data_IF_038453228864
#
_entry.id   IF_038453228864
#
_cell.length_a   1.000
_cell.length_b   1.000
_cell.length_c   1.000
_cell.angle_alpha   90.00
_cell.angle_beta   90.00
_cell.angle_gamma   90.00
#
_symmetry.space_group_name_H-M   'P 1'
#
loop_
_entity.id
_entity.type
_entity.pdbx_description
1 polymer ?
#
# COMPACT_ATOMS: atom_id res chain seq x y z
N UNK A 1 3.68 -7.32 -31.45
CA UNK A 1 3.60 -6.31 -30.49
C UNK A 1 2.82 -6.71 -29.38
N UNK A 2 3.24 -7.29 -28.54
CA UNK A 2 2.19 -8.00 -27.27
C UNK A 2 2.06 -7.29 -26.14
N UNK A 3 1.21 -6.60 -25.82
CA UNK A 3 1.35 -5.15 -25.00
C UNK A 3 1.49 -5.63 -23.58
N UNK A 4 2.80 -4.86 -23.09
CA UNK A 4 3.27 -5.14 -21.92
C UNK A 4 2.36 -4.92 -20.55
N UNK A 5 1.53 -4.11 -21.07
CA UNK A 5 0.21 -3.58 -20.48
C UNK A 5 -0.32 -4.75 -20.04
N UNK A 6 -1.32 -5.57 -20.48
CA UNK A 6 -1.95 -6.65 -20.35
C UNK A 6 -1.01 -7.81 -19.58
N UNK A 7 -0.12 -7.91 -19.16
CA UNK A 7 0.64 -8.86 -19.18
C UNK A 7 0.83 -8.54 -17.34
N UNK A 8 0.67 -7.48 -17.30
CA UNK A 8 1.14 -6.83 -16.04
C UNK A 8 -0.45 -6.87 -15.17
N UNK A 9 -1.11 -6.94 -15.80
CA UNK A 9 -2.77 -7.15 -15.49
C UNK A 9 -3.00 -8.64 -14.88
N UNK A 10 -2.74 -9.41 -16.06
CA UNK A 10 -3.22 -10.89 -15.69
C UNK A 10 -2.71 -11.13 -14.15
N UNK A 11 -1.28 -10.81 -14.13
CA UNK A 11 -0.50 -11.76 -12.72
C UNK A 11 -1.57 -10.96 -11.59
N UNK A 12 -2.05 -9.84 -11.07
CA UNK A 12 -3.30 -9.57 -10.39
C UNK A 12 -4.50 -10.21 -10.48
N UNK A 13 -4.68 -11.11 -11.37
CA UNK A 13 -5.95 -11.48 -11.39
C UNK A 13 -5.81 -12.95 -10.53
N UNK A 14 -4.47 -13.45 -11.39
CA UNK A 14 -4.07 -14.85 -10.73
C UNK A 14 -3.92 -14.65 -8.83
N UNK A 15 -2.89 -13.85 -8.90
CA UNK A 15 -3.00 -12.97 -7.09
C UNK A 15 -4.01 -13.63 -5.92
N UNK A 16 -4.74 -12.81 -7.24
CA UNK A 16 -6.46 -12.45 -6.22
C UNK A 16 -7.48 -13.40 -6.14
N UNK A 17 -7.07 -14.72 -6.91
CA UNK A 17 -7.89 -15.89 -6.77
C UNK A 17 -6.63 -16.71 -6.04
N UNK A 18 -6.00 -16.60 -6.26
CA UNK A 18 -4.95 -17.47 -4.99
C UNK A 18 -4.61 -17.35 -3.55
N UNK A 19 -4.85 -15.68 -3.35
CA UNK A 19 -5.14 -15.23 -2.16
C UNK A 19 -6.72 -15.27 -1.56
N UNK A 20 -7.70 -15.34 -2.86
CA UNK A 20 -9.09 -15.75 -1.98
C UNK A 20 -8.86 -17.19 -1.68
N UNK A 21 -8.83 -18.15 -2.27
CA UNK A 21 -8.93 -19.40 -2.21
C UNK A 21 -7.91 -19.65 -0.98
N UNK A 22 -7.04 -19.49 -0.76
CA UNK A 22 -6.13 -19.25 0.85
C UNK A 22 -7.06 -18.76 1.90
N UNK A 23 -7.45 -17.32 1.62
CA UNK A 23 -8.33 -16.84 3.06
C UNK A 23 -9.97 -17.44 3.18
N UNK A 24 -11.01 -18.17 2.17
CA UNK A 24 -11.75 -19.70 2.34
C UNK A 24 -10.86 -20.68 3.01
N UNK A 25 -9.98 -21.50 2.67
CA UNK A 25 -9.09 -22.46 2.95
C UNK A 25 -8.97 -21.93 4.80
N UNK A 26 -9.00 -20.63 5.41
CA UNK A 26 -8.19 -20.49 6.30
C UNK A 26 -9.30 -19.99 7.02
N UNK A 27 -10.82 -19.99 6.59
CA UNK A 27 -11.81 -19.42 7.24
C UNK A 27 -12.31 -20.96 7.73
N UNK A 28 -12.48 -21.86 6.61
CA UNK A 28 -13.08 -23.01 6.55
C UNK A 28 -12.51 -24.00 7.66
N UNK A 29 -11.32 -23.40 8.34
CA UNK A 29 -10.65 -24.41 9.36
C UNK A 29 -10.47 -23.49 10.53
N UNK A 30 -11.60 -22.56 10.66
CA UNK A 30 -12.16 -21.62 12.16
C UNK A 30 -11.25 -20.51 12.13
N UNK A 31 -10.30 -20.60 11.23
CA UNK A 31 -9.34 -18.89 11.25
C UNK A 31 -10.02 -17.80 11.15
N UNK A 32 -9.47 -16.87 12.15
CA UNK A 32 -10.04 -15.52 11.64
C UNK A 32 -9.32 -14.90 10.89
N UNK A 33 -9.30 -14.49 9.25
CA UNK A 33 -8.46 -13.89 8.57
C UNK A 33 -8.66 -12.25 8.14
N UNK A 34 -7.55 -11.38 8.53
CA UNK A 34 -7.24 -10.06 8.79
C UNK A 34 -6.67 -9.87 7.00
N UNK A 35 -7.05 -8.82 6.11
CA UNK A 35 -6.14 -9.04 5.23
C UNK A 35 -5.54 -7.39 4.99
N UNK A 36 -4.19 -7.20 4.91
CA UNK A 36 -4.25 -5.54 4.67
C UNK A 36 -4.32 -5.63 3.52
N UNK A 37 -4.81 -4.28 3.54
CA UNK A 37 -4.85 -3.83 1.45
C UNK A 37 -3.59 -3.41 1.39
N UNK A 38 -3.50 -3.24 -0.05
CA UNK A 38 -2.28 -2.10 -0.86
C UNK A 38 -1.62 -0.88 -0.50
N UNK A 39 -0.50 -1.16 -0.66
CA UNK A 39 0.39 0.27 -0.78
C UNK A 39 0.90 0.92 -1.87
N UNK A 40 0.95 1.88 -2.57
CA UNK A 40 2.11 2.18 -3.34
C UNK A 40 2.89 2.22 -3.20
N UNK A 41 4.20 1.72 -3.21
CA UNK A 41 5.85 1.86 -2.82
C UNK A 41 6.48 2.92 -4.17
N UNK A 42 7.59 3.66 -3.30
CA UNK A 42 8.29 4.05 -4.18
C UNK A 42 9.19 3.40 -5.12
N UNK A 43 9.52 3.58 -6.17
CA UNK A 43 10.62 2.79 -7.40
C UNK A 43 12.07 3.43 -7.51
N UNK A 44 12.67 3.88 -6.19
CA UNK A 44 13.56 4.49 -5.48
C UNK A 44 13.41 4.48 -4.57
N UNK A 45 15.23 4.46 -4.03
CA UNK A 45 16.10 4.95 -2.37
C UNK A 45 15.36 5.97 -1.64
N UNK A 46 14.21 6.07 -1.48
CA UNK A 46 13.65 7.37 -1.09
C UNK A 46 14.04 8.18 -0.01
N UNK A 47 14.65 7.08 1.30
CA UNK A 47 15.60 7.72 2.63
C UNK A 47 17.28 8.39 1.99
N UNK A 48 17.43 7.87 0.84
CA UNK A 48 18.62 8.17 0.50
C UNK A 48 18.37 9.96 0.09
N UNK A 49 17.06 10.14 -0.77
CA UNK A 49 16.49 11.33 -1.26
C UNK A 49 16.11 12.16 -0.37
N UNK A 50 15.21 11.80 0.72
CA UNK A 50 15.02 12.50 1.56
C UNK A 50 16.08 13.07 2.47
N UNK A 51 16.99 12.35 3.48
CA UNK A 51 18.49 12.74 3.37
C UNK A 51 19.15 13.42 3.05
N UNK A 52 19.36 13.43 1.56
CA UNK A 52 19.85 14.62 0.90
C UNK A 52 19.02 16.13 0.83
N UNK A 53 17.72 15.91 0.77
CA UNK A 53 17.22 17.29 0.75
C UNK A 53 17.12 17.96 1.83
N UNK A 54 16.87 17.19 2.84
CA UNK A 54 17.29 17.96 4.47
C UNK A 54 18.43 18.32 4.29
N UNK A 55 19.58 17.60 4.09
CA UNK A 55 21.06 18.33 4.53
C UNK A 55 21.29 19.46 3.17
N UNK A 56 20.72 19.51 2.25
CA UNK A 56 21.03 21.00 1.23
C UNK A 56 19.73 21.71 1.19
N UNK A 57 18.70 21.79 1.95
CA UNK A 57 17.57 22.84 2.19
C UNK A 57 16.89 22.79 0.90
N UNK A 58 16.97 21.85 0.63
CA UNK A 58 16.66 21.86 -1.08
C UNK A 58 14.98 21.17 -1.15
N UNK A 59 14.38 21.91 -1.78
CA UNK A 59 12.94 21.60 -1.29
C UNK A 59 12.60 20.74 -2.38
N UNK A 60 12.87 19.61 -3.26
CA UNK A 60 12.47 19.01 -4.04
C UNK A 60 10.91 17.86 -3.56
N UNK A 61 10.11 18.08 -3.74
CA UNK A 61 8.70 17.81 -3.54
C UNK A 61 8.45 16.97 -5.01
N UNK A 62 9.23 16.54 -5.51
CA UNK A 62 8.47 16.14 -7.08
C UNK A 62 8.52 15.08 -6.56
N UNK A 63 9.10 14.00 -6.03
CA UNK A 63 9.40 12.26 -5.75
C UNK A 63 8.67 11.84 -4.43
N UNK A 64 7.89 12.93 -4.03
CA UNK A 64 7.48 12.33 -2.24
C UNK A 64 6.10 12.09 -2.41
N UNK A 65 5.49 12.19 -3.29
CA UNK A 65 4.31 11.78 -3.90
C UNK A 65 3.37 10.77 -4.86
N UNK A 66 2.66 10.34 -4.92
CA UNK A 66 2.11 10.58 -6.34
C UNK A 66 0.13 10.32 -6.35
N UNK A 67 -0.09 11.21 -7.52
CA UNK A 67 -1.22 11.47 -7.58
C UNK A 67 -2.08 9.97 -7.28
N UNK A 68 -3.62 10.27 -5.99
CA UNK A 68 -4.13 9.58 -6.18
C UNK A 68 -5.03 8.46 -7.15
N UNK A 69 -5.48 9.18 -8.19
CA UNK A 69 -5.69 8.66 -9.33
C UNK A 69 -4.90 7.44 -9.91
N UNK A 70 -3.82 7.60 -9.95
CA UNK A 70 -2.18 6.72 -10.58
C UNK A 70 -2.49 5.38 -9.14
N UNK A 71 -2.54 5.96 -8.11
CA UNK A 71 -2.82 4.52 -7.29
C UNK A 71 -4.22 4.00 -7.14
N UNK A 72 -5.21 4.70 -7.63
CA UNK A 72 -6.91 3.82 -7.75
C UNK A 72 -6.38 3.27 -8.78
N UNK A 73 -6.41 3.24 -10.29
CA UNK A 73 -6.06 2.66 -11.30
C UNK A 73 -5.23 1.41 -11.81
N UNK A 74 -4.47 1.17 -10.37
CA UNK A 74 -3.43 0.12 -10.15
C UNK A 74 -4.80 -0.99 -9.70
N UNK A 75 -4.94 -0.34 -8.43
CA UNK A 75 -5.62 -1.38 -6.99
C UNK A 75 -6.83 -0.97 -6.96
N UNK A 76 -7.92 -0.11 -7.47
CA UNK A 76 -9.17 -0.08 -7.06
C UNK A 76 -9.95 -1.34 -7.19
N UNK A 77 -9.77 -1.63 -8.90
CA UNK A 77 -10.67 -3.44 -8.73
C UNK A 77 -9.99 -4.49 -7.53
N UNK A 78 -8.82 -4.54 -7.22
CA UNK A 78 -8.42 -5.43 -5.99
C UNK A 78 -8.48 -5.00 -4.72
N UNK A 79 -8.74 -3.69 -4.15
CA UNK A 79 -9.48 -3.22 -3.28
C UNK A 79 -11.07 -3.70 -3.03
N UNK A 80 -12.07 -3.35 -3.61
CA UNK A 80 -13.48 -3.32 -4.37
C UNK A 80 -13.90 -4.57 -4.19
N UNK A 81 -12.67 -6.05 -4.56
CA UNK A 81 -13.14 -7.05 -4.45
C UNK A 81 -13.38 -7.62 -3.40
N UNK A 82 -11.59 -7.53 -2.42
CA UNK A 82 -11.56 -7.72 -0.86
C UNK A 82 -12.44 -7.09 -0.39
N UNK A 83 -12.68 -5.86 -0.20
CA UNK A 83 -13.60 -5.04 0.95
C UNK A 83 -14.64 -5.92 0.50
N UNK A 84 -15.45 -5.90 -0.81
CA UNK A 84 -16.56 -7.11 -1.02
C UNK A 84 -16.66 -8.19 -0.08
N UNK A 85 -15.27 -9.27 -0.34
CA UNK A 85 -15.09 -10.72 -0.02
C UNK A 85 -14.81 -10.17 1.69
N UNK A 86 -13.97 -9.33 2.15
CA UNK A 86 -13.43 -9.82 3.79
C UNK A 86 -14.43 -8.74 4.71
N UNK A 87 -15.33 -7.43 4.28
CA UNK A 87 -15.61 -6.47 5.27
C UNK A 87 -14.70 -5.98 5.89
N UNK A 88 -15.45 -5.55 7.48
CA UNK A 88 -14.62 -5.47 8.15
C UNK A 88 -12.82 -5.86 8.36
N UNK A 89 -12.63 -7.28 8.02
CA UNK A 89 -11.54 -7.63 8.03
C UNK A 89 -10.52 -6.94 6.83
N UNK A 90 -11.09 -6.30 6.00
CA UNK A 90 -10.36 -6.03 5.01
C UNK A 90 -9.35 -4.21 5.78
N UNK A 91 -8.52 -4.44 5.94
CA UNK A 91 -7.34 -3.21 6.63
C UNK A 91 -7.16 -2.52 5.50
N UNK A 92 -8.08 -1.25 5.03
CA UNK A 92 -7.72 -0.22 4.08
C UNK A 92 -6.16 0.89 4.75
N UNK A 93 -4.99 -0.05 4.89
CA UNK A 93 -3.83 0.34 4.98
C UNK A 93 -3.63 1.52 4.30
N UNK A 94 -3.68 1.54 3.14
CA UNK A 94 -3.69 3.03 1.98
C UNK A 94 -4.41 4.23 2.72
N UNK A 95 -5.10 4.55 3.16
CA UNK A 95 -5.78 5.36 3.51
C UNK A 95 -4.64 6.52 5.22
N UNK A 96 -3.83 5.56 5.68
CA UNK A 96 -2.98 6.02 6.28
C UNK A 96 -1.60 7.20 5.83
N UNK A 97 -1.83 6.73 4.66
CA UNK A 97 -0.51 6.97 3.18
C UNK A 97 -1.14 7.99 2.30
N UNK A 98 -2.39 7.91 2.25
CA UNK A 98 -2.73 9.12 0.88
C UNK A 98 -3.87 9.50 1.81
N UNK A 99 -4.25 11.03 0.82
CA UNK A 99 -5.42 11.85 1.39
C UNK A 99 -6.48 11.30 -0.15
N UNK A 100 -7.32 12.35 -0.29
CA UNK A 100 -8.26 12.33 -1.38
C UNK A 100 -7.24 12.29 -2.67
N UNK A 101 -6.22 13.47 -2.69
CA UNK A 101 -5.88 13.78 -3.61
C UNK A 101 -4.50 13.17 -3.96
N UNK A 102 -3.47 13.29 -3.10
CA UNK A 102 -2.36 12.17 -3.04
C UNK A 102 -1.88 10.93 -2.64
N UNK A 103 -1.17 9.98 -2.61
CA UNK A 103 -0.29 9.38 -1.90
C UNK A 103 1.13 9.26 -1.58
N UNK A 104 1.54 9.55 -0.28
CA UNK A 104 2.53 10.24 0.09
C UNK A 104 3.61 9.20 0.16
N UNK A 105 4.89 9.39 -0.55
CA UNK A 105 6.09 8.40 0.27
C UNK A 105 6.71 8.88 1.63
N UNK A 106 6.64 10.44 1.80
CA UNK A 106 7.01 11.28 2.83
C UNK A 106 6.44 12.42 3.19
N UNK A 107 6.34 12.89 4.40
CA UNK A 107 5.78 13.96 4.85
C UNK A 107 6.73 14.96 5.64
N UNK A 108 6.16 15.73 6.26
CA UNK A 108 7.30 17.05 7.10
C UNK A 108 7.89 16.26 8.06
N UNK A 109 7.79 15.18 8.59
CA UNK A 109 8.25 14.17 9.60
C UNK A 109 8.94 13.04 9.67
N UNK A 110 8.75 12.66 8.13
CA UNK A 110 10.11 11.73 7.83
C UNK A 110 9.32 11.37 6.46
N UNK A 111 10.48 10.08 6.02
CA UNK A 111 10.11 8.89 4.65
C UNK A 111 9.09 7.98 5.76
N UNK A 112 7.87 7.62 4.82
CA UNK A 112 7.60 6.17 4.63
C UNK A 112 7.48 5.20 4.48
N UNK A 113 9.04 4.76 3.91
CA UNK A 113 9.81 3.79 3.40
C UNK A 113 11.31 4.46 3.65
N UNK A 114 11.73 2.86 4.41
CA UNK A 114 13.30 3.06 4.19
C UNK A 114 13.83 2.71 3.35
N UNK A 115 13.22 1.84 2.54
CA UNK A 115 14.14 1.68 0.83
C UNK A 115 12.99 1.39 -0.15
N UNK A 116 12.77 0.68 -1.15
CA UNK A 116 11.66 0.75 -2.30
C UNK A 116 10.75 0.10 -1.98
N UNK A 117 10.45 -0.80 -0.85
CA UNK A 117 9.40 -1.64 -0.43
C UNK A 117 9.27 -1.80 0.79
N UNK A 118 9.80 -1.32 2.09
CA UNK A 118 9.92 -1.76 2.76
C UNK A 118 8.91 -0.40 3.65
N UNK A 119 8.11 -0.40 4.62
CA UNK A 119 7.86 0.73 5.71
C UNK A 119 9.25 0.90 6.48
N UNK A 120 9.33 2.62 6.70
CA UNK A 120 9.94 2.86 7.67
C UNK A 120 9.54 2.46 9.16
N UNK A 121 10.27 3.03 10.33
CA UNK A 121 9.76 2.95 11.49
C UNK A 121 8.52 3.79 12.07
N UNK A 122 8.61 5.25 10.93
CA UNK A 122 7.50 5.96 10.94
C UNK A 122 6.39 5.38 10.54
N UNK A 123 6.36 4.92 9.43
CA UNK A 123 5.13 4.80 8.99
C UNK A 123 5.01 3.27 9.91
N UNK A 124 5.49 2.22 10.11
CA UNK A 124 5.18 1.36 10.83
C UNK A 124 4.32 1.74 12.09
N UNK A 125 4.93 2.89 12.89
CA UNK A 125 3.92 3.27 13.76
C UNK A 125 2.57 3.75 13.73
N UNK A 126 2.57 4.90 12.46
CA UNK A 126 1.11 4.74 12.05
C UNK A 126 0.48 3.47 11.49
N UNK A 127 0.93 2.66 10.80
CA UNK A 127 0.10 1.16 10.15
C UNK A 127 -0.36 1.02 12.10
N UNK A 128 0.20 1.10 13.00
CA UNK A 128 -0.36 0.69 14.06
C UNK A 128 -1.78 0.56 14.64
N UNK A 129 -2.11 1.68 13.72
CA UNK A 129 -3.72 2.25 14.05
C UNK A 129 -4.24 1.39 13.66
N UNK A 130 -4.55 0.30 12.55
CA UNK A 130 -5.45 -0.46 11.91
C UNK A 130 -5.00 -1.86 12.63
N UNK A 131 -4.45 -2.36 13.38
CA UNK A 131 -4.15 -3.30 13.97
C UNK A 131 -4.73 -3.09 15.41
N UNK A 132 -5.48 -2.04 15.74
CA UNK A 132 -5.72 -1.82 17.25
C UNK A 132 -7.19 -1.93 17.54
N UNK A 133 -7.78 -2.33 15.90
CA UNK A 133 -9.04 -3.03 15.86
C UNK A 133 -9.42 -4.12 16.00
N UNK A 134 -8.37 -5.23 15.62
CA UNK A 134 -7.97 -6.62 15.42
C UNK A 134 -7.64 -7.18 17.24
N UNK A 135 -7.19 -5.99 17.98
CA UNK A 135 -6.86 -6.81 19.13
C UNK A 135 -8.05 -6.38 20.34
N UNK A 136 -8.95 -5.93 20.20
CA UNK A 136 -10.52 -5.45 20.69
C UNK A 136 -11.22 -6.96 21.15
#
# INVERSE_FOLDING_TARGET
LIDENQNKYSGFKERNKSLIYLIEKLQENNKKVFLIGPIETPDYKLASIVSRELAFEKNTKRNLLIPRKKFDSKYKDTINLFKYKMGENFLESYKLLCDKINCYFADVNGANFSDTNHLSYYASKKMKKIFLNIFK
#
